data_IF_235007839994
#
_entry.id   IF_235007839994
#
_cell.length_a   1.000
_cell.length_b   1.000
_cell.length_c   1.000
_cell.angle_alpha   90.00
_cell.angle_beta   90.00
_cell.angle_gamma   90.00
#
_symmetry.space_group_name_H-M   'P 1'
#
loop_
_entity.id
_entity.type
_entity.pdbx_description
1 polymer ?
#
# COMPACT_ATOMS: atom_id res chain seq x y z
N UNK A 1 21.30 6.32 -55.72
CA UNK A 1 20.19 5.34 -55.91
C UNK A 1 19.63 5.63 -57.17
N UNK A 2 19.82 6.35 -58.26
CA UNK A 2 19.50 6.70 -59.42
C UNK A 2 20.30 5.59 -60.86
N UNK A 3 21.46 5.51 -60.20
CA UNK A 3 22.43 4.31 -61.65
C UNK A 3 21.74 3.19 -61.72
N UNK A 4 20.87 2.68 -60.89
CA UNK A 4 20.13 1.39 -61.33
C UNK A 4 18.99 1.57 -61.76
N UNK A 5 18.36 2.63 -61.84
CA UNK A 5 17.20 3.42 -62.59
C UNK A 5 17.76 3.35 -64.25
N UNK A 6 18.81 3.84 -64.33
CA UNK A 6 19.45 4.41 -65.99
C UNK A 6 19.35 2.94 -66.47
N UNK A 7 20.00 1.61 -65.61
CA UNK A 7 20.48 0.76 -66.20
C UNK A 7 19.26 -0.35 -66.04
N UNK A 8 18.20 -0.37 -65.69
CA UNK A 8 16.94 -0.70 -65.53
C UNK A 8 16.28 -0.79 -67.55
N UNK A 9 16.53 0.52 -66.76
CA UNK A 9 15.23 0.98 -68.23
C UNK A 9 16.56 0.54 -69.67
N UNK A 10 17.63 0.49 -69.63
CA UNK A 10 18.22 0.05 -71.10
C UNK A 10 18.11 -1.36 -71.54
N UNK A 11 17.64 -2.50 -70.57
CA UNK A 11 16.40 -3.43 -70.64
C UNK A 11 15.27 -3.74 -70.91
N UNK A 12 14.51 -2.03 -70.85
CA UNK A 12 12.87 -1.97 -70.76
C UNK A 12 12.09 -2.90 -69.36
N UNK A 13 12.90 -2.86 -68.14
CA UNK A 13 12.58 -2.69 -67.16
C UNK A 13 11.93 -1.66 -66.59
N UNK A 14 10.98 -1.71 -65.56
CA UNK A 14 10.21 -0.51 -64.85
C UNK A 14 10.74 -0.56 -63.29
N UNK A 15 11.42 -0.23 -62.45
CA UNK A 15 11.82 -0.54 -61.31
C UNK A 15 11.14 0.54 -60.68
N UNK A 16 10.58 0.59 -59.55
CA UNK A 16 9.75 1.17 -58.74
C UNK A 16 10.33 1.20 -57.52
N UNK A 17 10.17 0.12 -56.49
CA UNK A 17 11.32 0.25 -55.25
C UNK A 17 11.94 -0.80 -54.98
N UNK A 18 13.30 -0.46 -54.53
CA UNK A 18 14.45 -0.92 -54.43
C UNK A 18 14.57 -1.37 -52.34
N UNK A 19 14.13 -2.80 -52.22
CA UNK A 19 14.36 -3.10 -50.71
C UNK A 19 15.60 -3.72 -50.51
N UNK A 20 16.27 -3.35 -49.64
CA UNK A 20 17.73 -4.14 -49.18
C UNK A 20 17.33 -4.96 -48.04
N UNK A 21 17.37 -6.20 -48.42
CA UNK A 21 16.79 -7.12 -47.62
C UNK A 21 18.09 -7.63 -46.65
N UNK A 22 19.23 -7.86 -46.68
CA UNK A 22 20.63 -8.06 -45.62
C UNK A 22 21.41 -7.02 -45.52
N UNK A 23 21.87 -6.33 -44.79
CA UNK A 23 23.29 -5.43 -44.65
C UNK A 23 23.72 -6.60 -43.45
N UNK A 24 25.16 -6.91 -43.67
CA UNK A 24 25.55 -7.18 -43.32
C UNK A 24 27.23 -6.24 -42.10
N UNK A 25 26.41 -5.62 -41.03
CA UNK A 25 27.77 -4.71 -40.42
C UNK A 25 28.52 -5.52 -39.89
N UNK A 26 29.83 -4.99 -39.94
CA UNK A 26 31.04 -5.57 -39.02
C UNK A 26 30.74 -6.20 -37.49
N UNK A 27 31.24 -7.02 -37.13
CA UNK A 27 31.29 -7.70 -35.33
C UNK A 27 31.47 -6.27 -34.44
N UNK A 28 32.74 -5.56 -34.45
CA UNK A 28 32.79 -4.77 -34.27
C UNK A 28 31.73 -3.21 -33.68
N UNK A 29 30.86 -3.51 -34.79
CA UNK A 29 30.30 -2.14 -34.91
C UNK A 29 28.70 -2.50 -34.67
N UNK A 30 28.21 -3.96 -34.37
CA UNK A 30 26.86 -4.57 -33.43
C UNK A 30 27.43 -4.18 -32.34
N UNK A 31 28.59 -4.46 -31.94
CA UNK A 31 29.19 -4.28 -30.45
C UNK A 31 29.15 -3.29 -30.03
N UNK A 32 29.56 -2.25 -30.81
CA UNK A 32 29.79 -1.04 -29.96
C UNK A 32 27.86 -0.29 -30.01
N UNK A 33 27.69 -0.86 -31.05
CA UNK A 33 25.80 -0.37 -30.97
C UNK A 33 25.07 -0.67 -29.98
N UNK A 34 25.35 -1.94 -29.39
CA UNK A 34 24.89 -3.06 -28.20
C UNK A 34 24.67 -2.38 -27.27
N UNK A 35 25.97 -1.86 -26.90
CA UNK A 35 26.79 -1.25 -25.96
C UNK A 35 26.12 0.50 -25.63
N UNK A 36 26.08 1.20 -26.65
CA UNK A 36 25.55 2.35 -26.50
C UNK A 36 23.97 2.27 -26.20
N UNK A 37 23.22 1.10 -26.81
CA UNK A 37 21.32 0.91 -26.69
C UNK A 37 21.86 0.20 -24.96
N UNK A 38 22.43 -0.29 -24.57
CA UNK A 38 22.32 -0.55 -22.96
C UNK A 38 22.62 0.51 -22.42
N UNK A 39 23.90 1.25 -22.45
CA UNK A 39 24.24 2.21 -21.55
C UNK A 39 22.60 3.85 -21.50
N UNK A 40 22.00 4.23 -22.99
CA UNK A 40 20.89 4.90 -22.89
C UNK A 40 20.10 4.10 -22.09
N UNK A 41 19.66 2.73 -22.34
CA UNK A 41 18.36 2.23 -21.11
C UNK A 41 18.93 2.37 -19.80
N UNK A 42 19.92 1.81 -19.28
CA UNK A 42 20.50 2.51 -18.11
C UNK A 42 20.23 3.58 -17.29
N UNK A 43 20.90 4.71 -18.50
CA UNK A 43 20.70 5.95 -17.88
C UNK A 43 18.91 6.30 -17.85
N UNK A 44 17.92 6.18 -18.69
CA UNK A 44 16.52 6.13 -18.33
C UNK A 44 16.15 5.40 -17.32
N UNK A 45 16.25 4.19 -17.27
CA UNK A 45 16.54 3.28 -15.88
C UNK A 45 16.69 4.08 -14.25
N UNK A 46 18.14 4.56 -14.13
CA UNK A 46 18.44 5.34 -13.59
C UNK A 46 17.67 6.44 -13.05
N UNK A 47 17.39 7.22 -14.09
CA UNK A 47 16.84 8.82 -14.04
C UNK A 47 14.79 8.37 -13.29
N UNK A 48 14.18 7.56 -14.03
CA UNK A 48 13.24 6.77 -13.27
C UNK A 48 13.66 6.56 -12.14
N UNK A 49 14.63 6.34 -11.38
CA UNK A 49 14.38 5.36 -10.29
C UNK A 49 14.46 6.77 -9.10
N UNK A 50 15.92 7.86 -9.68
CA UNK A 50 15.79 8.86 -9.14
C UNK A 50 14.56 9.72 -8.65
N UNK A 51 13.59 9.50 -10.03
CA UNK A 51 12.68 10.38 -9.56
C UNK A 51 11.09 9.71 -9.22
N UNK A 52 11.22 8.38 -9.16
CA UNK A 52 10.53 7.89 -7.50
C UNK A 52 10.89 7.83 -7.00
N UNK A 53 11.92 8.07 -6.53
CA UNK A 53 12.30 8.02 -4.74
C UNK A 53 12.09 9.40 -4.31
N UNK A 54 12.41 10.24 -5.38
CA UNK A 54 11.83 12.03 -5.12
C UNK A 54 10.33 12.08 -4.66
N UNK A 55 9.18 11.49 -5.61
CA UNK A 55 7.82 11.49 -4.96
C UNK A 55 7.71 10.71 -3.98
N UNK A 56 8.06 9.44 -3.73
CA UNK A 56 8.10 8.75 -1.97
C UNK A 56 8.62 9.74 -1.03
N UNK A 57 9.41 10.37 -0.96
CA UNK A 57 9.83 11.33 -0.25
C UNK A 57 8.41 12.47 0.17
N UNK A 58 8.12 12.63 -1.51
CA UNK A 58 7.09 14.38 -0.89
C UNK A 58 5.97 13.50 -0.63
N UNK A 59 5.44 12.63 -0.92
CA UNK A 59 4.51 11.49 -0.56
C UNK A 59 4.67 11.42 0.99
N UNK A 60 5.53 10.50 0.96
CA UNK A 60 5.58 10.96 3.06
C UNK A 60 6.03 12.05 3.79
N UNK A 61 6.33 13.03 3.17
CA UNK A 61 6.12 14.55 3.80
C UNK A 61 5.11 14.83 4.10
N UNK A 62 4.02 15.11 2.69
CA UNK A 62 2.75 15.18 2.42
C UNK A 62 1.71 14.27 3.72
N UNK A 63 1.81 12.37 3.62
CA UNK A 63 1.27 12.29 5.12
C UNK A 63 1.41 12.92 5.74
N UNK A 64 2.90 12.64 6.43
CA UNK A 64 3.29 13.25 7.84
C UNK A 64 2.58 14.96 8.27
N UNK A 65 2.49 15.57 7.63
CA UNK A 65 2.17 16.64 7.85
C UNK A 65 0.14 16.59 7.79
N UNK A 66 -0.59 15.65 6.53
CA UNK A 66 -1.72 15.82 6.84
C UNK A 66 -2.45 15.08 8.12
N UNK A 67 -1.43 14.07 8.43
CA UNK A 67 -1.58 13.27 9.71
C UNK A 67 -1.45 14.48 10.76
N UNK A 68 -0.36 15.24 10.79
CA UNK A 68 0.12 15.95 11.92
C UNK A 68 -0.89 17.30 12.35
N UNK A 69 -1.44 17.99 10.89
CA UNK A 69 -2.46 18.71 10.79
C UNK A 69 -4.50 17.97 11.69
N UNK A 70 -4.85 16.97 11.03
CA UNK A 70 -5.24 16.25 11.37
C UNK A 70 -5.12 15.75 12.52
N UNK A 71 -4.36 15.26 13.53
CA UNK A 71 -4.15 15.19 15.02
C UNK A 71 -4.56 16.69 15.75
N UNK A 72 -3.57 17.80 15.33
CA UNK A 72 -4.53 19.49 15.80
C UNK A 72 -5.23 19.49 16.19
N UNK A 73 -6.48 19.82 14.69
CA UNK A 73 -7.61 19.54 14.51
C UNK A 73 -8.62 18.77 15.65
N UNK A 74 -7.90 17.36 15.47
CA UNK A 74 -8.76 16.41 16.86
C UNK A 74 -8.69 16.85 17.85
N UNK A 75 -7.44 17.43 18.32
CA UNK A 75 -7.35 17.71 19.72
C UNK A 75 -8.00 19.29 19.94
N UNK A 76 -7.78 20.43 18.92
CA UNK A 76 -9.09 21.14 19.39
C UNK A 76 -10.40 20.91 19.77
N UNK A 77 -10.83 20.04 18.51
CA UNK A 77 -12.55 19.78 18.39
C UNK A 77 -12.36 18.66 20.26
N UNK A 78 -11.63 18.14 20.25
CA UNK A 78 -11.68 17.46 21.80
C UNK A 78 -11.11 18.41 23.03
N UNK A 79 -10.78 19.46 22.81
CA UNK A 79 -10.37 20.49 23.99
C UNK A 79 -11.84 21.00 23.98
N UNK A 80 -12.88 21.49 22.89
CA UNK A 80 -13.88 22.28 23.06
C UNK A 80 -15.18 20.72 23.46
N UNK A 81 -15.32 19.62 23.37
CA UNK A 81 -16.10 18.74 23.39
C UNK A 81 -15.73 17.73 24.35
N UNK A 82 -14.37 17.64 25.16
CA UNK A 82 -14.19 16.33 25.56
C UNK A 82 -14.26 15.63 26.74
N UNK A 83 -14.83 16.24 27.74
CA UNK A 83 -15.20 15.82 28.98
C UNK A 83 -16.49 14.57 28.90
N UNK A 84 -17.71 15.25 27.94
CA UNK A 84 -18.26 14.27 27.81
C UNK A 84 -18.19 12.95 26.98
N UNK A 85 -17.25 13.20 26.17
CA UNK A 85 -17.10 12.24 25.15
C UNK A 85 -16.06 11.25 25.42
N UNK A 86 -15.16 12.21 26.37
CA UNK A 86 -14.10 10.52 27.17
C UNK A 86 -14.41 9.66 27.87
N UNK A 87 -15.93 10.30 28.31
CA UNK A 87 -16.51 9.91 29.33
C UNK A 87 -17.52 8.39 28.77
N UNK A 88 -18.10 8.79 27.14
CA UNK A 88 -19.27 8.15 27.03
C UNK A 88 -17.84 7.46 26.07
N UNK A 89 -16.87 7.71 25.76
CA UNK A 89 -15.77 6.29 25.08
C UNK A 89 -15.34 5.38 25.66
N UNK A 90 -15.31 6.02 27.54
CA UNK A 90 -14.51 4.93 28.50
C UNK A 90 -16.27 3.90 28.63
N UNK A 91 -17.42 4.11 29.14
CA UNK A 91 -18.81 3.64 28.51
C UNK A 91 -18.63 2.50 27.55
N UNK A 92 -18.70 2.93 26.79
CA UNK A 92 -18.30 1.93 25.21
C UNK A 92 -17.31 0.83 25.34
N UNK A 93 -16.14 1.52 25.76
CA UNK A 93 -15.20 0.15 26.22
C UNK A 93 -15.39 -0.68 27.04
N UNK A 94 -15.63 -0.17 28.28
CA UNK A 94 -16.41 -1.31 29.36
C UNK A 94 -17.23 -1.74 28.83
N UNK A 95 -18.29 -1.69 28.27
CA UNK A 95 -19.23 -2.52 27.64
C UNK A 95 -18.75 -3.74 26.94
N UNK A 96 -17.79 -3.20 25.99
CA UNK A 96 -17.18 -4.65 24.50
C UNK A 96 -16.26 -4.74 26.06
N UNK A 97 -15.72 -4.78 27.03
CA UNK A 97 -14.96 -5.27 27.54
C UNK A 97 -15.60 -6.78 28.06
N UNK A 98 -16.71 -6.00 28.84
CA UNK A 98 -18.24 -6.65 29.33
C UNK A 98 -18.20 -7.73 28.74
N UNK A 99 -18.99 -7.15 27.48
CA UNK A 99 -19.45 -8.68 26.34
C UNK A 99 -18.18 -9.43 25.46
N UNK A 100 -17.31 -9.27 25.88
CA UNK A 100 -15.79 -10.12 25.66
C UNK A 100 -15.69 -10.63 26.69
N UNK A 101 -15.57 -10.65 27.95
CA UNK A 101 -15.51 -11.05 29.17
C UNK A 101 -16.50 -12.41 29.12
N UNK A 102 -17.75 -12.22 29.18
CA UNK A 102 -19.39 -13.07 29.02
C UNK A 102 -18.89 -13.64 28.02
N UNK A 103 -18.25 -13.44 26.64
CA UNK A 103 -18.56 -14.85 25.63
C UNK A 103 -17.02 -15.58 25.89
N UNK A 104 -16.33 -15.26 26.60
CA UNK A 104 -15.08 -16.05 27.11
C UNK A 104 -15.13 -17.04 27.73
N UNK A 105 -15.05 -17.87 27.67
CA UNK A 105 -15.16 -19.72 28.30
C UNK A 105 -14.03 -20.03 29.78
N UNK A 106 -13.20 -19.00 29.72
CA UNK A 106 -11.99 -19.33 31.39
C UNK A 106 -12.60 -17.81 32.06
N UNK A 107 -13.62 -17.48 32.80
CA UNK A 107 -13.91 -16.53 33.94
C UNK A 107 -14.09 -16.86 34.78
N UNK A 108 -13.34 -16.78 35.97
CA UNK A 108 -13.26 -17.03 37.22
C UNK A 108 -13.71 -16.14 37.96
N UNK A 109 -14.82 -15.86 38.39
CA UNK A 109 -15.22 -14.87 39.79
C UNK A 109 -14.59 -15.16 41.47
N UNK A 110 -13.82 -14.32 41.25
CA UNK A 110 -13.23 -14.20 42.96
C UNK A 110 -14.34 -13.05 43.12
N UNK A 111 -14.90 -13.92 44.07
CA UNK A 111 -15.76 -12.83 45.24
C UNK A 111 -14.69 -12.34 45.95
N UNK A 112 -14.84 -11.02 46.13
CA UNK A 112 -13.22 -10.37 46.70
C UNK A 112 -14.05 -10.54 48.26
N UNK A 113 -13.46 -10.70 49.28
CA UNK A 113 -13.85 -11.17 50.73
C UNK A 113 -14.14 -9.33 51.07
N UNK A 114 -16.37 -9.41 50.98
CA UNK A 114 -16.49 -8.38 52.01
C UNK A 114 -18.47 -9.16 51.88
N UNK A 115 -18.10 -10.51 52.16
CA UNK A 115 -19.61 -11.00 52.53
C UNK A 115 -19.62 -11.29 54.07
N UNK A 116 -19.73 -9.85 54.52
CA UNK A 116 -20.06 -9.66 56.02
C UNK A 116 -21.52 -9.92 55.83
N UNK A 117 -22.28 -10.93 56.36
CA UNK A 117 -23.54 -11.20 56.96
C UNK A 117 -24.52 -10.52 56.73
N UNK A 118 -25.19 -10.97 56.01
CA UNK A 118 -26.62 -11.38 56.09
C UNK A 118 -28.10 -11.66 55.08
N UNK A 119 -28.44 -12.65 54.50
CA UNK A 119 -29.52 -13.11 53.77
C UNK A 119 -29.46 -14.37 53.95
N UNK A 120 -31.14 -14.77 54.71
CA UNK A 120 -31.75 -15.71 54.86
C UNK A 120 -31.60 -16.59 53.66
N UNK A 121 -31.43 -17.85 53.67
CA UNK A 121 -31.63 -19.28 53.52
C UNK A 121 -33.30 -19.03 52.75
N UNK A 122 -33.33 -19.07 50.96
CA UNK A 122 -34.25 -20.07 50.57
C UNK A 122 -34.07 -19.42 48.86
N UNK A 123 -33.76 -20.97 48.52
CA UNK A 123 -33.76 -21.18 46.62
C UNK A 123 -32.82 -21.67 46.33
N UNK A 124 -32.17 -23.62 46.18
CA UNK A 124 -31.44 -23.67 46.04
C UNK A 124 -31.56 -23.56 43.83
N UNK A 125 -30.62 -24.83 43.39
CA UNK A 125 -29.88 -24.30 42.31
C UNK A 125 -30.34 -24.74 40.95
N UNK A 126 -30.40 -23.91 40.18
CA UNK A 126 -30.51 -23.87 38.38
C UNK A 126 -29.40 -23.57 37.60
N UNK A 127 -28.38 -24.28 37.58
CA UNK A 127 -27.34 -23.89 36.38
C UNK A 127 -26.74 -25.74 36.17
N UNK A 128 -27.66 -25.91 35.70
CA UNK A 128 -26.86 -27.24 34.96
C UNK A 128 -26.02 -26.91 33.66
N UNK A 129 -24.65 -27.39 33.84
CA UNK A 129 -23.94 -27.23 32.86
C UNK A 129 -23.80 -28.46 31.93
N UNK A 130 -24.33 -28.33 31.02
CA UNK A 130 -24.15 -29.60 29.33
C UNK A 130 -24.27 -28.96 28.26
N UNK A 131 -23.23 -29.14 27.72
CA UNK A 131 -22.92 -28.68 25.89
C UNK A 131 -21.75 -27.59 25.52
#
# INVERSE_FOLDING_TARGET
MTSQRERAVTFGLILNDLSLTHLTFGKEFTEAVEAKQVAQQEAQRARFLVEKAEQQKKAAIISAEGDSKTAKLIANFLDTAGDGLIELRKLEAAEDIAYQVLRSQNIAYLLGSWCSSRFPSEASPACTFSG
#
